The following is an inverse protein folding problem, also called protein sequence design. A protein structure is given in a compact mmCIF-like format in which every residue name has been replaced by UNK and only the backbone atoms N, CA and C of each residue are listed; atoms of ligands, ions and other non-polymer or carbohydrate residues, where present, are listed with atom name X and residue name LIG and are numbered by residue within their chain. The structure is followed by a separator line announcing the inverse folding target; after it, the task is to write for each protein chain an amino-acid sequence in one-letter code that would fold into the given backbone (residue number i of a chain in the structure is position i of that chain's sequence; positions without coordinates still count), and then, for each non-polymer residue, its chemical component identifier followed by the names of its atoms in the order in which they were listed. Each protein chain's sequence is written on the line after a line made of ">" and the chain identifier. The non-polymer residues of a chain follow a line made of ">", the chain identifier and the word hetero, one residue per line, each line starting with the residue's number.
data_IF_527796455725
#
_entry.id   IF_527796455725
#
_cell.length_a   1.000
_cell.length_b   1.000
_cell.length_c   1.000
_cell.angle_alpha   90.00
_cell.angle_beta   90.00
_cell.angle_gamma   90.00
#
_symmetry.space_group_name_H-M   'P 1'
#
loop_
_entity.id
_entity.type
_entity.pdbx_description
1 polymer ?
#
# COMPACT_ATOMS: atom_id res chain seq x y z
N UNK A 1 -3.92 27.64 7.02
CA UNK A 1 -3.08 26.60 7.81
C UNK A 1 -2.17 25.59 7.12
N UNK A 2 -1.75 25.92 6.10
CA UNK A 2 -0.44 25.23 5.31
C UNK A 2 0.78 25.45 5.67
N UNK A 3 1.08 26.80 6.18
CA UNK A 3 2.32 26.77 6.29
C UNK A 3 3.09 25.76 7.48
N UNK A 4 2.71 25.90 8.92
CA UNK A 4 2.91 25.00 9.85
C UNK A 4 3.07 23.21 9.10
N UNK A 5 1.96 23.17 8.72
CA UNK A 5 2.60 21.55 7.90
C UNK A 5 3.55 21.14 7.13
N UNK A 6 4.03 22.50 6.21
CA UNK A 6 4.74 22.54 5.39
C UNK A 6 5.96 22.30 6.07
N UNK A 7 6.58 23.12 7.78
CA UNK A 7 7.91 23.08 8.71
C UNK A 7 8.01 22.23 8.93
N UNK A 8 6.50 21.03 9.99
CA UNK A 8 6.84 20.16 10.18
C UNK A 8 7.26 19.16 9.58
N UNK A 9 7.26 18.53 8.33
CA UNK A 9 7.85 17.86 6.94
C UNK A 9 9.10 17.94 6.91
N UNK A 10 9.68 19.38 6.88
CA UNK A 10 10.74 19.93 6.73
C UNK A 10 11.56 19.12 7.60
N UNK A 11 11.09 19.22 8.84
CA UNK A 11 11.76 19.25 10.19
C UNK A 11 11.84 18.08 10.76
N UNK A 12 10.96 16.68 10.09
CA UNK A 12 10.96 15.34 9.99
C UNK A 12 12.06 14.80 8.96
N UNK A 13 12.27 15.73 7.70
CA UNK A 13 13.56 15.30 7.06
C UNK A 13 14.43 15.38 7.27
N UNK A 14 15.07 16.65 7.98
CA UNK A 14 16.10 16.85 8.36
C UNK A 14 16.73 15.87 9.15
N UNK A 15 16.29 15.29 10.02
CA UNK A 15 16.76 14.20 10.96
C UNK A 15 17.43 13.25 10.95
N UNK A 16 17.70 12.86 9.47
CA UNK A 16 17.97 11.56 8.90
C UNK A 16 19.47 11.42 8.67
N UNK A 17 19.75 12.95 8.60
CA UNK A 17 21.26 13.06 8.26
C UNK A 17 22.64 12.78 9.22
N UNK A 18 21.98 12.59 10.84
CA UNK A 18 23.21 12.50 11.89
C UNK A 18 23.07 10.90 12.26
N UNK A 19 22.95 10.35 11.91
CA UNK A 19 23.66 8.82 12.41
C UNK A 19 24.75 8.60 10.94
N UNK A 20 25.20 8.71 10.51
CA UNK A 20 25.86 8.58 8.79
C UNK A 20 27.20 8.66 9.81
N UNK A 21 28.01 8.47 10.84
CA UNK A 21 28.95 8.77 11.31
C UNK A 21 29.60 7.32 12.76
N UNK A 22 28.91 6.20 12.36
CA UNK A 22 29.57 5.78 13.20
C UNK A 22 29.33 4.17 12.87
N UNK A 23 29.17 3.58 11.64
CA UNK A 23 29.61 2.52 11.54
C UNK A 23 30.68 2.11 10.36
N UNK A 24 31.68 2.46 10.63
CA UNK A 24 32.98 2.40 9.69
C UNK A 24 34.00 0.87 10.31
N UNK A 25 33.34 -0.40 10.38
CA UNK A 25 33.66 -1.85 10.72
C UNK A 25 32.76 -2.77 10.91
N UNK A 26 32.40 -3.50 9.50
CA UNK A 26 31.88 -4.72 9.56
C UNK A 26 31.29 -4.92 8.21
N UNK A 27 32.21 -6.29 7.66
CA UNK A 27 32.03 -6.67 6.26
C UNK A 27 30.70 -8.14 6.76
N UNK A 28 29.46 -7.11 6.71
CA UNK A 28 28.35 -8.27 6.81
C UNK A 28 27.23 -7.71 6.37
N UNK A 29 26.96 -7.78 4.73
CA UNK A 29 25.40 -7.44 4.51
C UNK A 29 24.51 -7.86 5.00
N UNK A 30 24.01 -7.05 5.82
CA UNK A 30 22.82 -6.70 6.17
C UNK A 30 21.83 -6.83 4.88
N UNK A 31 21.17 -8.07 4.64
CA UNK A 31 20.08 -8.14 3.86
C UNK A 31 18.95 -7.76 4.28
N UNK A 32 18.38 -6.32 4.06
CA UNK A 32 17.46 -6.34 4.96
C UNK A 32 15.88 -6.95 4.43
N UNK A 33 15.75 -7.49 5.48
CA UNK A 33 14.34 -8.02 5.12
C UNK A 33 13.33 -7.11 4.52
N UNK A 34 13.09 -7.62 3.19
CA UNK A 34 12.12 -6.72 3.01
C UNK A 34 10.65 -6.77 3.68
N UNK A 35 10.60 -6.55 5.00
CA UNK A 35 9.68 -6.46 5.72
C UNK A 35 8.01 -6.12 5.13
N UNK A 36 7.58 -7.72 4.93
CA UNK A 36 5.98 -8.28 4.69
C UNK A 36 5.75 -7.67 5.43
N UNK A 37 4.90 -6.03 5.93
CA UNK A 37 4.31 -5.72 6.77
C UNK A 37 2.95 -6.74 6.60
N UNK A 38 3.11 -7.08 7.89
CA UNK A 38 1.68 -8.10 8.29
C UNK A 38 0.81 -7.51 7.48
N UNK A 39 -0.12 -7.72 6.93
CA UNK A 39 -1.09 -6.93 6.37
C UNK A 39 -2.30 -7.45 7.74
N UNK A 40 -1.74 -6.12 8.77
CA UNK A 40 -2.82 -6.60 9.68
C UNK A 40 -4.30 -6.08 9.64
N UNK A 41 -4.51 -6.00 8.65
CA UNK A 41 -6.15 -5.27 7.82
C UNK A 41 -6.71 -6.67 7.40
N UNK A 42 -6.50 -7.58 7.71
CA UNK A 42 -7.16 -8.87 7.44
C UNK A 42 -8.18 -9.29 8.25
N UNK A 43 -9.65 -8.24 7.55
CA UNK A 43 -11.13 -7.75 8.11
C UNK A 43 -10.99 -9.55 9.26
N UNK A 44 -11.33 -10.14 10.22
CA UNK A 44 -11.92 -10.97 10.74
C UNK A 44 -13.70 -11.21 10.24
N UNK A 45 -13.45 -12.07 9.20
CA UNK A 45 -15.28 -12.65 9.22
C UNK A 45 -15.83 -11.81 8.33
N UNK A 46 -15.54 -10.48 7.41
CA UNK A 46 -16.57 -9.76 6.89
C UNK A 46 -16.46 -9.68 5.37
N UNK A 47 -17.35 -9.81 4.49
CA UNK A 47 -17.78 -10.03 3.54
C UNK A 47 -17.09 -9.01 2.90
N UNK A 48 -15.75 -9.58 1.89
CA UNK A 48 -15.25 -8.80 0.92
C UNK A 48 -16.08 -8.85 -0.70
N UNK A 49 -16.41 -7.79 -1.04
CA UNK A 49 -17.37 -7.79 -2.84
C UNK A 49 -16.54 -7.09 -3.49
N UNK A 50 -15.88 -7.70 -4.63
CA UNK A 50 -15.72 -6.78 -5.68
C UNK A 50 -16.78 -6.81 -6.85
N UNK A 51 -17.02 -5.57 -7.42
CA UNK A 51 -18.11 -4.98 -8.34
C UNK A 51 -17.50 -4.62 -9.74
N UNK A 52 -17.75 -5.05 -10.55
CA UNK A 52 -17.20 -4.51 -11.50
C UNK A 52 -18.05 -4.53 -12.67
N UNK A 53 -18.52 -2.90 -13.02
CA UNK A 53 -19.90 -2.61 -13.88
C UNK A 53 -18.93 -2.61 -15.49
N UNK A 54 -17.87 -2.15 -15.92
CA UNK A 54 -17.04 -2.03 -16.98
C UNK A 54 -16.19 -3.16 -17.01
N UNK A 55 -15.59 -3.74 -17.80
CA UNK A 55 -14.41 -4.72 -17.75
C UNK A 55 -13.46 -4.12 -18.26
N UNK A 56 -13.93 -3.18 -19.46
CA UNK A 56 -12.81 -2.02 -20.26
C UNK A 56 -12.44 -1.15 -20.01
N UNK A 57 -13.05 -0.37 -18.36
CA UNK A 57 -12.89 0.50 -17.73
C UNK A 57 -11.19 0.52 -16.84
N UNK A 58 -11.27 -0.81 -16.27
CA UNK A 58 -10.15 -1.54 -15.55
C UNK A 58 -10.78 -1.05 -13.86
N UNK A 59 -11.91 -0.76 -13.72
CA UNK A 59 -12.58 -0.15 -12.08
C UNK A 59 -13.17 -1.25 -11.85
N UNK A 60 -12.48 -1.51 -10.26
CA UNK A 60 -13.51 -2.18 -9.46
C UNK A 60 -13.90 -1.48 -8.08
N UNK A 61 -14.89 -1.70 -7.72
CA UNK A 61 -16.21 -1.21 -6.64
C UNK A 61 -15.24 -2.48 -5.30
N UNK A 62 -14.48 -2.24 -4.41
CA UNK A 62 -14.57 -3.06 -3.61
C UNK A 62 -15.31 -2.54 -1.91
N UNK A 63 -16.36 -3.76 -1.44
CA UNK A 63 -16.85 -3.14 -0.72
C UNK A 63 -16.24 -3.99 0.57
N UNK A 64 -15.83 -3.31 1.14
CA UNK A 64 -15.75 -4.20 2.67
C UNK A 64 -16.01 -3.60 3.91
N UNK A 65 -16.89 -4.58 4.43
CA UNK A 65 -17.60 -4.08 5.80
C UNK A 65 -18.65 -2.97 5.52
N UNK A 66 -18.76 -1.32 6.07
CA UNK A 66 -19.33 -0.51 5.73
C UNK A 66 -18.60 0.20 4.42
N UNK A 67 -17.29 0.32 4.34
CA UNK A 67 -16.65 1.25 3.46
C UNK A 67 -16.65 0.72 1.40
N UNK A 68 -16.72 1.35 0.79
CA UNK A 68 -16.48 1.52 -0.30
C UNK A 68 -15.07 1.82 -0.90
N UNK A 69 -14.43 1.11 -1.61
CA UNK A 69 -13.20 1.83 -2.23
C UNK A 69 -13.09 1.69 -3.91
N UNK A 70 -13.31 2.28 -4.85
CA UNK A 70 -12.94 2.53 -5.94
C UNK A 70 -12.01 2.33 -6.55
N UNK A 71 -10.66 1.59 -6.89
CA UNK A 71 -9.53 0.92 -7.16
C UNK A 71 -9.35 0.64 -8.80
N UNK A 72 -8.62 1.39 -9.66
CA UNK A 72 -8.44 1.36 -11.17
C UNK A 72 -6.90 0.62 -11.30
N UNK A 73 -7.58 -0.58 -11.55
CA UNK A 73 -5.92 -1.75 -12.03
C UNK A 73 -6.66 -2.61 -12.85
N UNK A 74 -6.11 -2.61 -14.13
CA UNK A 74 -6.96 -3.13 -15.56
C UNK A 74 -6.32 -4.57 -15.41
N UNK A 75 -4.79 -4.80 -14.71
CA UNK A 75 -4.67 -5.83 -14.56
C UNK A 75 -5.39 -7.27 -13.72
N UNK A 76 -6.19 -6.81 -12.55
CA UNK A 76 -7.26 -6.97 -11.35
C UNK A 76 -8.16 -7.68 -12.33
N UNK A 77 -8.68 -6.38 -13.04
CA UNK A 77 -9.84 -6.83 -13.71
C UNK A 77 -10.13 -8.37 -14.95
N UNK A 78 -8.70 -8.12 -15.55
CA UNK A 78 -8.63 -9.19 -16.45
C UNK A 78 -8.19 -10.55 -15.29
N UNK A 79 -7.67 -10.56 -14.24
CA UNK A 79 -7.53 -11.56 -13.85
C UNK A 79 -8.98 -12.65 -13.24
N UNK A 80 -9.68 -11.47 -12.54
CA UNK A 80 -11.17 -11.55 -12.57
C UNK A 80 -12.03 -11.89 -12.99
N UNK A 81 -12.05 -11.19 -14.11
CA UNK A 81 -12.45 -11.54 -15.51
C UNK A 81 -12.34 -13.08 -16.18
N UNK A 82 -11.18 -13.35 -16.12
CA UNK A 82 -10.58 -15.02 -16.06
C UNK A 82 -11.16 -16.06 -15.56
N UNK A 83 -11.17 -15.25 -14.01
CA UNK A 83 -11.55 -16.65 -13.57
C UNK A 83 -13.20 -16.65 -13.31
N UNK A 84 -13.81 -15.81 -13.50
CA UNK A 84 -15.57 -15.97 -13.70
C UNK A 84 -15.76 -16.48 -14.53
N UNK A 85 -14.54 -16.89 -16.11
CA UNK A 85 -15.56 -17.57 -17.26
C UNK A 85 -14.82 -19.41 -17.13
N UNK A 86 -14.29 -19.19 -16.41
CA UNK A 86 -14.08 -21.03 -15.78
C UNK A 86 -14.68 -21.82 -14.99
#
# INVERSE_FOLDING_TARGET
>A
MSNTSRRVFLAAAGSSAAAAAALAAAPGALAAPSGQRPDDSAPDGEPLVAYIDDVTTGRVAILFGEDEVVVQDADLVRRLTRAARK
#
